data_IF_988267448069
#
_entry.id   IF_988267448069
#
_cell.length_a   1.000
_cell.length_b   1.000
_cell.length_c   1.000
_cell.angle_alpha   90.00
_cell.angle_beta   90.00
_cell.angle_gamma   90.00
#
_symmetry.space_group_name_H-M   'P 1'
#
loop_
_entity.id
_entity.type
_entity.pdbx_description
1 polymer ?
#
# COMPACT_ATOMS: atom_id res chain seq x y z
N UNK A 1 6.16 2.51 28.89
CA UNK A 1 6.71 3.30 27.88
C UNK A 1 6.03 3.25 26.81
N UNK A 2 5.08 4.58 26.09
CA UNK A 2 4.41 4.03 24.70
C UNK A 2 4.84 3.38 23.40
N UNK A 3 3.59 2.96 22.97
CA UNK A 3 4.05 2.81 21.61
C UNK A 3 4.16 3.37 20.70
N UNK A 4 5.09 3.73 19.63
CA UNK A 4 5.15 4.46 18.73
C UNK A 4 4.57 4.41 17.88
N UNK A 5 4.96 3.27 16.76
CA UNK A 5 3.88 3.17 15.72
C UNK A 5 3.91 1.55 15.18
N UNK A 6 3.26 1.47 13.96
CA UNK A 6 3.43 -0.20 13.87
C UNK A 6 3.71 0.00 12.58
N UNK A 7 4.02 -0.75 11.92
CA UNK A 7 4.07 -1.38 10.42
C UNK A 7 3.44 -2.62 9.46
N UNK A 8 3.04 -2.30 8.48
CA UNK A 8 2.11 -3.24 8.04
C UNK A 8 3.86 -4.12 7.40
N UNK A 9 3.43 -5.44 7.48
CA UNK A 9 4.38 -6.36 6.85
C UNK A 9 3.89 -7.49 5.41
N UNK A 10 3.60 -7.03 4.19
CA UNK A 10 3.47 -7.40 3.62
C UNK A 10 4.58 -8.59 2.64
N UNK A 11 4.08 -9.01 1.62
CA UNK A 11 4.98 -10.22 1.29
C UNK A 11 5.06 -9.60 -0.71
N UNK A 12 6.14 -10.44 -0.96
CA UNK A 12 6.68 -9.72 -2.39
C UNK A 12 7.33 -10.85 -3.06
N UNK A 13 6.93 -10.49 -4.39
CA UNK A 13 8.12 -11.87 -5.26
C UNK A 13 9.19 -11.44 -5.65
N UNK A 14 8.97 -10.21 -6.58
CA UNK A 14 9.83 -9.66 -7.19
C UNK A 14 10.98 -8.74 -6.52
N UNK A 15 12.13 -8.70 -6.17
CA UNK A 15 12.39 -7.53 -5.66
C UNK A 15 12.27 -6.37 -6.76
N UNK A 16 13.04 -6.47 -7.59
CA UNK A 16 13.28 -4.80 -8.59
C UNK A 16 12.14 -4.56 -9.00
N UNK A 17 10.76 -5.24 -9.70
CA UNK A 17 9.36 -4.72 -9.81
C UNK A 17 8.94 -4.44 -8.29
N UNK A 18 9.43 -5.21 -7.01
CA UNK A 18 8.61 -4.45 -6.19
C UNK A 18 8.66 -2.98 -6.05
N UNK A 19 10.54 -2.89 -5.98
CA UNK A 19 11.26 -1.46 -5.77
C UNK A 19 10.11 -0.54 -6.71
N UNK A 20 10.85 -1.07 -8.09
CA UNK A 20 9.86 0.00 -9.13
C UNK A 20 8.46 0.46 -8.96
N UNK A 21 7.59 -0.58 -8.40
CA UNK A 21 6.18 0.09 -8.06
C UNK A 21 5.68 0.79 -7.40
N UNK A 22 6.80 0.71 -5.95
CA UNK A 22 6.47 1.47 -4.53
C UNK A 22 6.96 3.20 -4.89
N UNK A 23 8.46 2.78 -5.45
CA UNK A 23 8.15 3.56 -6.06
C UNK A 23 7.79 5.04 -6.73
N UNK A 24 7.20 4.46 -7.70
CA UNK A 24 6.16 4.67 -8.66
C UNK A 24 4.62 5.28 -7.98
N UNK A 25 4.39 4.55 -6.40
CA UNK A 25 3.15 4.96 -5.45
C UNK A 25 4.38 6.28 -4.68
N UNK A 26 5.39 6.56 -5.17
CA UNK A 26 5.56 8.31 -4.43
C UNK A 26 6.51 7.26 -3.31
N UNK A 27 6.38 6.28 -2.79
CA UNK A 27 7.43 5.42 -1.61
C UNK A 27 9.03 5.60 -1.98
N UNK A 28 9.88 6.17 -0.44
CA UNK A 28 11.05 5.54 -0.69
C UNK A 28 11.82 4.17 -0.07
N UNK A 29 12.60 3.77 -1.29
CA UNK A 29 12.59 2.32 -0.26
C UNK A 29 14.20 3.05 0.52
N UNK A 30 14.36 2.27 2.12
CA UNK A 30 14.88 3.13 2.91
C UNK A 30 15.84 1.99 3.69
N UNK A 31 15.29 0.79 3.00
CA UNK A 31 16.19 -0.50 3.34
C UNK A 31 15.75 -1.37 2.52
N UNK A 32 16.57 -2.17 2.21
CA UNK A 32 17.00 -3.03 0.69
C UNK A 32 18.01 -4.37 1.33
N UNK A 33 17.49 -5.24 2.06
CA UNK A 33 17.89 -6.64 2.49
C UNK A 33 17.61 -7.76 1.68
N UNK A 34 18.44 -8.42 1.69
CA UNK A 34 18.23 -10.07 1.05
C UNK A 34 16.20 -10.47 1.72
N UNK A 35 15.99 -10.14 0.95
CA UNK A 35 14.21 -10.94 1.27
C UNK A 35 13.62 -10.02 2.30
N UNK A 36 13.87 -8.71 2.20
CA UNK A 36 13.44 -7.77 3.25
C UNK A 36 13.61 -6.25 2.44
N UNK A 37 12.24 -5.95 2.21
CA UNK A 37 12.57 -4.32 2.07
C UNK A 37 11.47 -3.59 3.00
N UNK A 38 11.98 -2.18 2.93
CA UNK A 38 11.15 -0.88 3.98
C UNK A 38 11.19 -0.38 3.03
N UNK A 39 9.58 0.69 2.69
CA UNK A 39 9.71 1.60 2.35
C UNK A 39 8.61 2.67 3.09
N UNK A 40 8.94 4.13 2.57
CA UNK A 40 8.30 5.10 3.21
C UNK A 40 7.96 6.32 2.98
N UNK A 41 6.60 6.68 2.56
CA UNK A 41 6.26 7.82 2.03
C UNK A 41 5.38 8.51 3.38
N UNK A 42 6.01 9.76 3.67
CA UNK A 42 4.79 10.27 4.62
C UNK A 42 5.38 10.09 6.04
N UNK A 43 4.41 9.74 6.77
CA UNK A 43 4.56 8.84 8.04
C UNK A 43 4.30 7.62 7.88
N UNK A 44 4.14 6.90 6.87
CA UNK A 44 4.10 5.59 6.36
C UNK A 44 4.73 4.77 6.23
N UNK A 45 5.68 3.07 6.52
CA UNK A 45 6.48 2.73 6.66
C UNK A 45 5.39 1.40 6.46
N UNK A 46 6.06 0.56 5.17
CA UNK A 46 5.50 -0.66 4.73
C UNK A 46 6.85 -1.71 4.40
N UNK A 47 6.47 -2.64 5.18
CA UNK A 47 7.90 -3.65 5.21
C UNK A 47 7.19 -4.78 4.08
N UNK A 48 7.88 -5.41 3.42
CA UNK A 48 7.96 -6.61 2.81
C UNK A 48 8.79 -7.66 2.73
N UNK A 49 8.35 -8.51 3.01
CA UNK A 49 9.38 -9.71 3.01
C UNK A 49 9.16 -10.98 1.91
N UNK A 50 10.37 -11.39 1.73
CA UNK A 50 10.12 -12.48 -0.01
C UNK A 50 9.56 -13.81 0.44
N UNK A 51 8.70 -13.78 -0.32
CA UNK A 51 8.07 -15.09 -0.25
C UNK A 51 8.33 -15.78 -1.99
N UNK A 52 8.11 -17.51 -1.85
CA UNK A 52 8.11 -18.17 -2.77
C UNK A 52 6.62 -18.69 -3.53
N UNK A 53 5.91 -18.31 -2.75
CA UNK A 53 4.39 -18.83 -3.36
C UNK A 53 3.79 -17.30 -3.60
N UNK A 54 3.10 -17.57 -4.67
CA UNK A 54 2.11 -16.29 -5.18
C UNK A 54 1.10 -16.20 -4.86
N UNK A 55 0.58 -17.36 -4.15
CA UNK A 55 -0.98 -17.17 -3.01
C UNK A 55 -0.82 -16.33 -2.14
N UNK A 56 0.35 -16.21 -1.25
CA UNK A 56 0.13 -15.18 -0.47
C UNK A 56 0.05 -13.98 -0.13
N UNK A 57 1.06 -13.18 -1.39
CA UNK A 57 0.53 -11.41 -1.74
C UNK A 57 -0.68 -11.43 -2.19
N UNK A 58 -1.53 -12.81 -2.25
CA UNK A 58 -3.27 -12.43 -2.99
C UNK A 58 -3.92 -12.56 -1.79
N UNK A 59 -3.69 -12.78 -0.87
CA UNK A 59 -3.98 -12.85 0.81
C UNK A 59 -3.32 -11.94 1.72
N UNK A 60 -2.69 -10.82 1.64
CA UNK A 60 -2.26 -10.03 2.90
C UNK A 60 -2.56 -8.39 1.96
N UNK A 61 -2.76 -7.28 2.76
CA UNK A 61 -3.58 -6.27 2.69
C UNK A 61 -2.90 -5.27 3.85
N UNK A 62 -3.55 -4.07 3.65
CA UNK A 62 -2.77 -3.25 4.79
C UNK A 62 -4.26 -2.06 4.64
N UNK A 63 -4.61 -1.16 5.30
CA UNK A 63 -5.26 -0.08 5.56
C UNK A 63 -4.66 1.32 5.73
N UNK A 64 -4.71 1.91 5.37
CA UNK A 64 -3.51 3.63 5.48
C UNK A 64 -4.93 4.76 5.38
N UNK A 65 -4.84 4.99 6.46
CA UNK A 65 -5.64 6.50 6.51
C UNK A 65 -4.69 7.40 6.11
N UNK A 66 -5.47 8.83 4.97
CA UNK A 66 -4.84 9.60 4.54
C UNK A 66 -5.87 10.95 4.58
N UNK A 67 -5.05 11.99 4.37
CA UNK A 67 -5.52 13.26 4.29
C UNK A 67 -5.88 13.59 2.81
N UNK A 68 -6.95 14.07 2.38
CA UNK A 68 -6.63 14.96 1.11
C UNK A 68 -7.26 13.57 -0.21
N UNK A 69 -7.93 12.50 0.28
CA UNK A 69 -8.06 11.22 -0.66
C UNK A 69 -7.99 11.24 -2.20
N UNK A 70 -8.83 12.70 -2.68
CA UNK A 70 -9.00 13.02 -3.88
C UNK A 70 -7.75 13.23 -4.62
N UNK A 71 -6.91 13.58 -3.91
CA UNK A 71 -5.76 14.40 -4.90
C UNK A 71 -4.74 12.85 -4.84
N UNK A 72 -4.80 11.80 -3.70
CA UNK A 72 -3.90 10.66 -3.98
C UNK A 72 -4.44 9.52 -4.98
N UNK A 73 -5.74 9.88 -5.09
CA UNK A 73 -6.75 9.10 -6.04
C UNK A 73 -6.59 9.80 -7.30
N UNK A 74 -6.52 10.49 -7.51
CA UNK A 74 -5.80 11.22 -8.77
C UNK A 74 -4.40 10.23 -9.16
N UNK A 75 -3.68 10.90 -8.11
CA UNK A 75 -2.46 10.55 -9.09
C UNK A 75 -2.38 8.98 -9.02
N UNK A 76 -2.87 8.38 -8.28
CA UNK A 76 -2.90 6.41 -8.44
C UNK A 76 -3.77 6.22 -9.55
N UNK A 77 -4.60 6.87 -9.88
CA UNK A 77 -5.80 6.69 -11.22
C UNK A 77 -5.00 6.56 -12.35
N UNK A 78 -3.72 7.58 -12.77
CA UNK A 78 -3.02 7.96 -13.56
C UNK A 78 -2.13 6.75 -13.62
N UNK A 79 -1.91 6.28 -12.74
CA UNK A 79 -1.00 4.71 -12.68
C UNK A 79 -1.39 3.56 -13.39
N UNK A 80 -2.90 3.93 -13.39
CA UNK A 80 -3.75 2.27 -13.95
C UNK A 80 -3.61 1.07 -12.97
N UNK A 81 -3.85 1.80 -11.26
CA UNK A 81 -3.65 0.39 -10.41
C UNK A 81 -4.38 0.53 -9.22
N UNK A 82 -5.86 1.32 -10.37
CA UNK A 82 -6.91 1.54 -8.82
C UNK A 82 -7.82 -0.29 -8.97
N UNK A 83 -7.88 -0.84 -8.19
CA UNK A 83 -8.58 -2.20 -7.80
C UNK A 83 -9.92 -2.21 -8.87
N UNK A 84 -10.05 -3.05 -9.55
CA UNK A 84 -11.18 -2.61 -10.24
C UNK A 84 -12.63 -2.50 -9.23
N UNK A 85 -12.99 -2.85 -7.89
CA UNK A 85 -13.70 -2.95 -7.42
C UNK A 85 -13.28 -1.88 -5.95
N UNK A 86 -12.34 -1.41 -6.13
CA UNK A 86 -12.13 -0.36 -5.16
C UNK A 86 -11.98 1.33 -5.62
N UNK A 87 -12.91 1.65 -6.71
CA UNK A 87 -13.11 2.91 -7.02
C UNK A 87 -13.32 3.70 -5.60
N UNK A 88 -13.02 5.20 -5.59
CA UNK A 88 -12.88 5.88 -4.43
C UNK A 88 -14.65 6.33 -4.25
N UNK A 89 -15.31 5.88 -3.09
CA UNK A 89 -16.76 5.84 -3.09
C UNK A 89 -16.52 5.73 -1.19
N UNK A 90 -18.09 6.22 -1.04
CA UNK A 90 -17.74 6.34 0.67
C UNK A 90 -18.68 5.32 1.02
N UNK A 91 -18.34 4.82 2.13
CA UNK A 91 -18.19 3.59 2.83
C UNK A 91 -19.39 3.58 4.12
N UNK A 92 -20.14 2.53 4.37
CA UNK A 92 -21.11 3.27 5.34
C UNK A 92 -20.26 3.76 7.08
N UNK A 93 -19.07 2.85 6.86
CA UNK A 93 -18.54 2.99 8.50
C UNK A 93 -17.72 4.34 8.52
N UNK A 94 -18.43 5.37 7.55
CA UNK A 94 -17.65 6.83 7.61
C UNK A 94 -16.36 7.13 7.26
N UNK A 95 -16.08 6.25 6.28
CA UNK A 95 -15.00 6.59 4.97
C UNK A 95 -15.07 6.77 3.97
N UNK A 96 -14.49 7.72 3.09
CA UNK A 96 -14.23 7.92 2.14
C UNK A 96 -12.81 6.69 1.58
N UNK A 97 -13.05 6.00 0.87
CA UNK A 97 -12.14 4.90 0.76
C UNK A 97 -11.59 4.54 -1.17
N UNK A 98 -11.04 3.98 -1.48
CA UNK A 98 -10.28 3.04 -2.87
C UNK A 98 -9.47 2.16 -2.20
N UNK A 99 -8.67 1.53 -3.10
CA UNK A 99 -7.95 0.76 -3.41
C UNK A 99 -7.35 0.05 -4.45
N UNK A 100 -6.00 -0.01 -4.03
CA UNK A 100 -5.12 -0.67 -5.39
C UNK A 100 -4.42 -2.14 -4.95
N UNK A 101 -4.07 -2.50 -5.75
CA UNK A 101 -3.05 -3.70 -5.91
C UNK A 101 -1.97 -3.15 -6.01
N UNK A 102 -0.92 -4.00 -5.35
CA UNK A 102 0.81 -4.41 -5.85
C UNK A 102 0.91 -5.09 -6.42
N UNK A 103 2.31 -5.11 -7.28
CA UNK A 103 2.68 -5.72 -7.64
C UNK A 103 2.87 -7.16 -7.66
N UNK A 104 2.29 -7.36 -6.60
CA UNK A 104 2.93 -9.00 -5.89
C UNK A 104 1.16 -9.26 -5.94
N UNK A 105 0.48 -8.33 -5.92
CA UNK A 105 -0.84 -9.11 -5.62
C UNK A 105 -1.29 -8.74 -3.58
N UNK A 106 -0.58 -7.77 -3.32
CA UNK A 106 -1.30 -7.13 -2.06
C UNK A 106 -1.99 -6.18 -2.07
N UNK A 107 -3.78 -6.53 -1.19
CA UNK A 107 -4.46 -5.27 -1.29
C UNK A 107 -3.96 -4.08 -0.34
N UNK A 108 -4.09 -3.02 -0.90
CA UNK A 108 -3.27 -1.43 -0.40
C UNK A 108 -5.02 -0.98 -0.02
N UNK A 109 -5.63 -0.45 1.03
CA UNK A 109 -6.70 0.50 1.17
C UNK A 109 -6.47 1.45 1.65
N UNK A 110 -6.87 3.02 0.75
CA UNK A 110 -6.86 4.11 1.69
C UNK A 110 -8.11 4.72 1.79
N UNK A 111 -7.77 5.00 3.04
CA UNK A 111 -9.05 5.51 3.47
C UNK A 111 -9.44 6.99 4.50
N UNK A 112 -9.85 8.03 4.13
CA UNK A 112 -10.05 9.24 4.81
C UNK A 112 -11.67 9.43 5.74
N UNK A 113 -11.63 10.01 6.61
CA UNK A 113 -12.79 9.79 7.71
C UNK A 113 -13.19 10.84 7.28
N UNK A 114 -14.41 10.77 7.38
CA UNK A 114 -15.73 11.76 7.02
C UNK A 114 -15.84 12.63 8.59
N UNK A 115 -16.09 14.21 8.49
CA UNK A 115 -15.76 14.60 9.98
C UNK A 115 -17.07 15.38 9.64
#
# INVERSE_FOLDING_TARGET
MPLLSASPILAFLDKNDTISFYEKLGFECNANWDGYLMFKRDQINIHLWLCDDEAIPKHTGCYVYVDEIETLYSEYMALDIIHPNGKLEYKPWNLKQFSILDNSGNIINFGQLIT
#
